data_IF_042512155860
#
_entry.id   IF_042512155860
#
_cell.length_a   1.000
_cell.length_b   1.000
_cell.length_c   1.000
_cell.angle_alpha   90.00
_cell.angle_beta   90.00
_cell.angle_gamma   90.00
#
_symmetry.space_group_name_H-M   'P 1'
#
loop_
_entity.id
_entity.type
_entity.pdbx_description
1 polymer ?
#
# COMPACT_ATOMS: atom_id res chain seq x y z
N UNK A 1 -15.39 11.57 -7.86
CA UNK A 1 -14.50 11.84 -7.29
C UNK A 1 -13.12 11.22 -7.74
N UNK A 2 -12.11 11.42 -8.44
CA UNK A 2 -10.85 11.03 -9.05
C UNK A 2 -9.97 10.60 -7.66
N UNK A 3 -9.91 9.21 -7.90
CA UNK A 3 -8.92 7.99 -6.80
C UNK A 3 -7.73 8.34 -7.22
N UNK A 4 -7.13 8.34 -6.62
CA UNK A 4 -5.32 9.19 -6.26
C UNK A 4 -5.00 8.09 -7.31
N UNK A 5 -3.85 7.92 -8.11
CA UNK A 5 -3.01 6.59 -8.93
C UNK A 5 -2.22 6.00 -7.83
N UNK A 6 -2.05 4.40 -8.15
CA UNK A 6 -1.27 3.79 -7.40
C UNK A 6 0.16 4.13 -7.93
N UNK A 7 0.43 4.56 -8.51
CA UNK A 7 2.10 5.35 -8.38
C UNK A 7 2.41 6.28 -7.99
N UNK A 8 1.03 7.00 -7.70
CA UNK A 8 1.43 8.79 -6.64
C UNK A 8 1.28 8.04 -5.29
N UNK A 9 0.29 7.09 -4.99
CA UNK A 9 0.13 6.12 -3.60
C UNK A 9 1.49 5.82 -2.78
N UNK A 10 2.23 5.03 -3.60
CA UNK A 10 3.36 4.26 -4.06
C UNK A 10 4.63 5.50 -3.61
N UNK A 11 4.76 6.68 -4.21
CA UNK A 11 5.96 7.81 -4.10
C UNK A 11 5.20 8.27 -2.59
N UNK A 12 4.36 8.72 -2.33
CA UNK A 12 3.94 8.74 -0.79
C UNK A 12 4.45 7.54 0.06
N UNK A 13 4.14 6.39 0.07
CA UNK A 13 4.36 5.40 1.46
C UNK A 13 6.26 5.54 1.32
N UNK A 14 7.08 5.51 0.58
CA UNK A 14 8.71 5.43 0.57
C UNK A 14 8.56 7.05 1.67
N UNK A 15 8.16 8.10 1.25
CA UNK A 15 8.29 9.27 1.49
C UNK A 15 7.92 9.81 3.04
N UNK A 16 6.95 9.03 3.12
CA UNK A 16 6.10 8.45 3.96
C UNK A 16 6.81 7.46 5.05
N UNK A 17 7.27 6.70 4.69
CA UNK A 17 8.22 5.72 5.28
C UNK A 17 9.38 6.34 5.88
N UNK A 18 9.76 7.25 5.25
CA UNK A 18 11.10 8.01 5.65
C UNK A 18 11.16 8.83 6.85
N UNK A 19 9.75 9.62 6.71
CA UNK A 19 9.70 10.87 7.86
C UNK A 19 9.44 9.60 9.24
N UNK A 20 8.53 8.36 8.84
CA UNK A 20 7.92 7.65 10.62
C UNK A 20 9.09 7.01 10.91
N UNK A 21 10.46 6.80 9.97
CA UNK A 21 11.76 6.42 10.69
C UNK A 21 12.03 7.55 11.32
N UNK A 22 12.81 9.03 10.71
CA UNK A 22 12.80 9.71 11.12
C UNK A 22 12.82 10.28 12.57
N UNK A 23 11.50 10.89 12.02
CA UNK A 23 10.61 11.56 12.84
C UNK A 23 10.38 11.77 14.51
N UNK A 24 10.42 10.21 15.09
CA UNK A 24 10.10 9.41 16.15
C UNK A 24 11.67 10.08 17.26
N UNK A 25 12.97 10.01 16.39
CA UNK A 25 14.11 10.11 17.13
C UNK A 25 14.57 11.76 17.07
N UNK A 26 14.07 12.59 15.98
CA UNK A 26 14.18 14.26 15.77
C UNK A 26 13.27 14.48 17.03
N UNK A 27 11.96 14.08 17.44
CA UNK A 27 11.16 14.46 18.27
C UNK A 27 11.70 14.34 19.56
N UNK A 28 12.30 13.39 19.93
CA UNK A 28 12.55 13.05 21.54
C UNK A 28 11.70 11.95 21.70
N UNK A 29 11.00 11.27 20.98
CA UNK A 29 9.82 10.17 21.46
C UNK A 29 10.18 9.26 22.49
N UNK A 30 9.11 8.48 23.21
CA UNK A 30 10.07 7.43 23.91
C UNK A 30 10.53 6.59 22.52
N UNK A 31 10.98 5.23 23.50
CA UNK A 31 11.73 3.93 23.07
C UNK A 31 10.23 2.96 22.68
N UNK A 32 9.40 2.96 23.25
CA UNK A 32 8.23 2.47 22.66
C UNK A 32 7.74 2.73 21.96
N UNK A 33 7.35 4.54 21.80
CA UNK A 33 6.79 4.98 20.04
C UNK A 33 8.13 4.52 19.16
N UNK A 34 8.92 5.26 19.38
CA UNK A 34 9.80 5.43 18.29
C UNK A 34 9.84 3.27 17.34
N UNK A 35 10.35 3.00 18.69
CA UNK A 35 10.33 1.68 17.97
C UNK A 35 9.06 1.12 17.05
N UNK A 36 7.60 1.30 17.40
CA UNK A 36 6.41 1.52 16.75
C UNK A 36 6.39 1.89 15.54
N UNK A 37 6.95 3.12 15.49
CA UNK A 37 7.17 4.32 14.39
C UNK A 37 8.10 3.52 12.90
N UNK A 38 9.14 2.96 13.91
CA UNK A 38 10.12 2.51 12.78
C UNK A 38 9.79 1.13 12.36
N UNK A 39 9.17 0.24 13.42
CA UNK A 39 8.73 -1.06 12.70
C UNK A 39 7.57 -0.81 11.49
N UNK A 40 6.24 0.46 11.39
CA UNK A 40 5.82 0.72 11.18
C UNK A 40 6.43 1.41 9.20
N UNK A 41 7.58 1.73 9.41
CA UNK A 41 8.07 2.36 8.48
C UNK A 41 8.92 1.13 7.72
N UNK A 42 9.17 0.57 8.34
CA UNK A 42 10.29 -0.85 7.65
C UNK A 42 9.31 -1.93 7.36
N UNK A 43 7.94 -1.86 7.83
CA UNK A 43 6.98 -3.11 6.89
C UNK A 43 6.33 -2.56 5.89
N UNK A 44 6.07 -1.07 5.68
CA UNK A 44 5.24 -0.01 4.74
C UNK A 44 6.43 -0.69 3.45
N UNK A 45 7.93 -0.05 3.76
CA UNK A 45 9.02 -0.17 2.45
C UNK A 45 8.52 -1.77 2.17
N UNK A 46 8.41 -2.52 3.08
CA UNK A 46 8.88 -3.64 2.55
C UNK A 46 7.57 -4.32 2.05
N UNK A 47 6.04 -4.13 2.20
CA UNK A 47 5.16 -4.21 1.18
C UNK A 47 4.69 -3.60 0.15
N UNK A 48 4.93 -2.21 0.56
CA UNK A 48 5.26 -1.48 -1.19
C UNK A 48 6.61 -2.23 -1.98
N UNK A 49 7.62 -2.32 -1.52
CA UNK A 49 8.39 -3.15 -2.74
C UNK A 49 7.77 -4.66 -3.05
N UNK A 50 6.80 -4.96 -2.54
CA UNK A 50 6.62 -6.63 -2.76
C UNK A 50 5.26 -6.17 -3.62
N UNK A 51 4.79 -5.10 -3.64
CA UNK A 51 3.02 -5.29 -4.41
C UNK A 51 3.32 -5.13 -5.75
N UNK A 52 2.35 -5.25 -6.23
CA UNK A 52 2.27 -5.60 -7.89
C UNK A 52 1.64 -4.03 -8.58
N UNK A 53 2.61 -3.09 -8.51
CA UNK A 53 2.43 -1.85 -9.12
C UNK A 53 3.68 -0.81 -9.59
N UNK A 54 3.53 0.15 -10.26
CA UNK A 54 4.71 0.81 -10.60
C UNK A 54 5.67 0.81 -10.44
N UNK A 55 6.11 0.85 -9.13
CA UNK A 55 6.87 1.22 -7.86
C UNK A 55 7.42 0.00 -7.28
N UNK A 56 6.37 -0.92 -7.51
CA UNK A 56 7.22 -2.17 -6.55
C UNK A 56 8.09 -3.27 -7.17
N UNK A 57 9.11 -3.88 -6.82
CA UNK A 57 10.41 -4.75 -7.04
C UNK A 57 10.23 -6.11 -7.44
N UNK A 58 9.30 -6.84 -6.20
CA UNK A 58 8.93 -8.20 -6.36
C UNK A 58 7.55 -8.41 -7.24
N UNK A 59 6.55 -7.76 -7.33
CA UNK A 59 5.10 -7.70 -7.53
C UNK A 59 4.54 -8.98 -7.66
N UNK A 60 4.59 -9.37 -6.15
CA UNK A 60 3.76 -10.42 -5.46
C UNK A 60 2.56 -10.17 -4.88
N UNK A 61 2.85 -8.89 -4.27
CA UNK A 61 1.46 -8.62 -3.12
C UNK A 61 0.16 -8.42 -4.31
N UNK A 62 -0.84 -8.31 -4.73
CA UNK A 62 -1.75 -6.95 -4.96
C UNK A 62 -1.81 -5.67 -4.52
N UNK A 63 -2.83 -5.10 -5.04
CA UNK A 63 -2.60 -3.71 -4.55
C UNK A 63 -3.70 -3.45 -3.32
N UNK A 64 -5.07 -4.36 -4.20
CA UNK A 64 -5.96 -4.47 -2.77
C UNK A 64 -5.43 -4.75 -1.21
N UNK A 65 -4.51 -5.93 -1.66
CA UNK A 65 -3.62 -6.38 -0.07
C UNK A 65 -2.90 -5.11 0.52
N UNK A 66 -2.10 -4.34 -0.51
CA UNK A 66 -1.52 -3.62 0.10
C UNK A 66 -1.98 -2.31 0.96
N UNK A 67 -3.24 -2.13 0.30
CA UNK A 67 -4.07 -0.88 0.86
C UNK A 67 -4.99 -1.83 2.21
N UNK A 68 -4.95 -3.05 1.88
CA UNK A 68 -6.12 -3.27 3.47
C UNK A 68 -4.35 -3.56 4.25
N UNK A 69 -2.98 -3.79 4.69
CA UNK A 69 -1.94 -3.61 5.34
C UNK A 69 -2.18 -2.01 5.97
N UNK A 70 -2.03 -0.99 4.94
CA UNK A 70 -1.83 0.36 5.06
C UNK A 70 -3.23 0.63 5.83
N UNK A 71 -4.43 0.29 6.13
CA UNK A 71 -5.64 0.74 6.52
C UNK A 71 -5.57 -0.26 8.12
N UNK A 72 -4.75 -1.59 8.02
CA UNK A 72 -4.45 -1.93 9.51
C UNK A 72 -3.26 -1.17 10.13
N UNK A 73 -2.40 -0.94 9.77
CA UNK A 73 -1.32 -0.36 10.27
C UNK A 73 -1.74 1.10 10.71
N UNK A 74 -2.65 1.82 9.68
CA UNK A 74 -3.00 2.90 10.41
C UNK A 74 -3.80 2.53 11.50
N UNK A 75 -4.73 1.62 11.23
CA UNK A 75 -5.69 1.38 12.75
C UNK A 75 -5.21 0.81 14.02
N UNK A 76 -3.87 0.30 13.45
CA UNK A 76 -2.93 0.09 15.01
C UNK A 76 -2.47 1.19 15.58
N UNK A 77 -1.73 2.16 14.92
CA UNK A 77 -1.55 3.22 15.40
C UNK A 77 -2.22 4.35 15.95
N UNK A 78 -3.91 4.22 15.35
CA UNK A 78 -4.88 4.80 16.01
C UNK A 78 -5.07 4.41 17.20
N UNK A 79 -5.01 3.11 17.79
CA UNK A 79 -5.09 2.09 19.06
C UNK A 79 -4.07 2.25 19.76
N UNK A 80 -3.01 2.39 19.41
CA UNK A 80 -1.77 2.76 19.99
C UNK A 80 -1.67 4.45 20.52
N UNK A 81 -2.39 5.36 19.90
CA UNK A 81 -2.80 6.46 20.33
C UNK A 81 -3.63 6.81 21.21
N UNK A 82 -4.51 5.83 21.84
CA UNK A 82 -5.36 5.69 22.75
C UNK A 82 -5.13 4.89 23.97
N UNK A 83 -4.14 3.92 23.55
CA UNK A 83 -3.72 2.81 24.87
C UNK A 83 -2.03 3.31 25.74
N UNK A 84 -1.54 4.49 25.04
CA UNK A 84 -0.23 4.66 25.37
C UNK A 84 -0.58 5.93 26.14
N UNK A 85 -1.27 5.79 27.57
CA UNK A 85 -1.99 7.02 28.19
C UNK A 85 -0.77 7.36 29.01
N UNK A 86 0.52 6.73 29.26
CA UNK A 86 1.77 7.36 29.73
C UNK A 86 2.72 7.96 28.79
N UNK A 87 2.12 8.19 27.69
CA UNK A 87 2.81 9.07 26.66
C UNK A 87 2.54 10.41 26.34
N UNK A 88 3.02 11.46 26.18
CA UNK A 88 3.08 13.02 26.18
C UNK A 88 1.84 12.83 24.82
N UNK A 89 0.95 14.07 24.32
CA UNK A 89 0.40 14.50 24.10
C UNK A 89 0.59 14.71 22.46
N UNK A 90 2.04 14.83 22.15
CA UNK A 90 2.58 15.72 21.05
C UNK A 90 2.75 13.91 20.13
N UNK A 91 3.24 12.99 20.71
CA UNK A 91 3.43 11.20 20.52
C UNK A 91 2.21 10.97 20.12
N UNK A 92 1.40 10.94 20.94
CA UNK A 92 -0.24 10.75 20.66
C UNK A 92 -1.36 11.22 19.92
N UNK A 93 -1.09 12.26 19.63
CA UNK A 93 -1.10 13.34 18.22
C UNK A 93 -0.52 12.33 16.96
N UNK A 94 0.88 12.66 17.04
CA UNK A 94 1.70 11.91 15.75
C UNK A 94 1.02 10.69 15.86
N UNK A 95 0.87 9.60 16.48
CA UNK A 95 0.33 8.52 15.96
C UNK A 95 -1.00 8.50 15.74
N UNK A 96 -2.04 9.69 16.32
CA UNK A 96 -3.21 9.39 15.42
C UNK A 96 -3.12 9.98 14.50
N UNK A 97 -2.07 11.28 13.88
CA UNK A 97 -2.15 11.75 12.79
C UNK A 97 -1.79 10.94 11.70
N UNK A 98 -1.09 9.87 11.95
CA UNK A 98 -0.28 9.07 11.12
C UNK A 98 -1.09 8.32 10.52
N UNK A 99 -2.14 7.62 11.61
CA UNK A 99 -2.83 6.43 11.42
C UNK A 99 -4.07 7.01 10.52
N UNK A 100 -4.29 7.86 10.81
CA UNK A 100 -5.66 8.68 10.24
C UNK A 100 -4.99 8.85 8.50
N UNK A 101 -3.71 9.09 8.75
CA UNK A 101 -3.10 9.67 7.03
C UNK A 101 -3.13 8.44 6.43
N UNK A 102 -3.00 7.14 6.93
CA UNK A 102 -2.86 5.98 6.14
C UNK A 102 -4.16 5.03 5.45
N UNK A 103 -5.02 5.64 6.69
CA UNK A 103 -6.51 4.78 6.16
C UNK A 103 -7.27 6.02 5.32
N UNK A 104 -6.89 6.95 5.11
CA UNK A 104 -7.32 8.14 4.62
C UNK A 104 -6.66 8.03 2.87
N UNK A 105 -5.04 7.77 2.62
CA UNK A 105 -4.37 7.52 1.71
C UNK A 105 -5.36 5.98 0.80
N UNK A 106 -5.05 4.74 1.42
CA UNK A 106 -5.93 3.56 1.70
C UNK A 106 -7.54 3.75 0.87
N UNK A 107 -8.02 4.65 1.71
CA UNK A 107 -9.44 4.98 0.89
C UNK A 107 -9.35 5.33 -0.26
N UNK A 108 -8.54 6.11 -0.32
CA UNK A 108 -8.60 7.59 -1.69
C UNK A 108 -7.78 6.28 -3.06
N UNK A 109 -6.94 5.54 -2.38
CA UNK A 109 -6.50 4.76 -3.90
C UNK A 109 -6.91 4.15 -4.22
N UNK A 110 -6.73 3.59 -6.04
CA UNK A 110 -7.14 3.15 -7.20
C UNK A 110 -6.61 2.01 -6.44
N UNK A 111 -7.71 0.36 -6.42
CA UNK A 111 -7.86 -0.79 -6.15
C UNK A 111 -7.24 -1.91 -6.65
N UNK A 112 -6.77 -1.27 -8.23
CA UNK A 112 -5.79 -2.32 -9.39
C UNK A 112 -5.16 -0.99 -9.67
N UNK A 113 -3.93 -1.49 -9.74
CA UNK A 113 -2.38 -0.61 -10.26
C UNK A 113 -2.91 -1.12 -11.69
N UNK A 114 -1.81 -0.15 -12.91
CA UNK A 114 -1.78 -0.20 -14.19
C UNK A 114 -1.31 -1.87 -14.51
N UNK A 115 0.10 -1.83 -14.17
CA UNK A 115 0.14 -3.37 -14.21
C UNK A 115 -0.75 -4.49 -13.79
N UNK A 116 -1.47 -4.63 -13.06
CA UNK A 116 -2.31 -5.50 -12.73
C UNK A 116 -3.44 -5.47 -13.82
N UNK A 117 -3.59 -4.75 -14.77
CA UNK A 117 -4.98 -4.04 -15.57
C UNK A 117 -4.19 -5.11 -16.59
N UNK A 118 -2.98 -4.69 -17.13
CA UNK A 118 -2.11 -5.03 -17.96
C UNK A 118 -2.29 -6.46 -18.32
N UNK A 119 -1.66 -7.18 -17.06
CA UNK A 119 -1.52 -8.63 -17.01
C UNK A 119 -2.92 -9.23 -17.12
N UNK A 120 -4.19 -8.90 -16.72
CA UNK A 120 -5.55 -9.42 -17.01
C UNK A 120 -6.04 -9.57 -17.85
N UNK A 121 -5.69 -7.87 -18.85
CA UNK A 121 -5.80 -7.80 -20.29
C UNK A 121 -5.18 -8.74 -21.56
N UNK A 122 -4.22 -8.96 -21.52
CA UNK A 122 -3.44 -10.31 -21.78
C UNK A 122 -3.63 -11.46 -21.80
N UNK A 123 -4.36 -12.15 -20.99
CA UNK A 123 -4.92 -13.07 -21.01
C UNK A 123 -6.22 -13.47 -21.42
N UNK A 124 -6.62 -12.46 -21.77
CA UNK A 124 -8.47 -12.64 -22.69
C UNK A 124 -8.26 -12.39 -23.58
N UNK A 125 -7.06 -11.63 -24.83
CA UNK A 125 -6.60 -11.74 -25.81
C UNK A 125 -6.21 -13.13 -26.50
N UNK A 126 -5.83 -14.22 -25.97
CA UNK A 126 -4.91 -14.83 -26.22
C UNK A 126 -5.88 -16.18 -26.37
N UNK A 127 -6.43 -16.12 -25.42
CA UNK A 127 -7.59 -17.61 -25.65
C UNK A 127 -8.74 -17.35 -26.88
N UNK A 128 -9.24 -15.89 -27.08
CA UNK A 128 -10.47 -15.56 -28.30
C UNK A 128 -9.40 -15.79 -29.88
N UNK A 129 -7.95 -15.56 -29.91
CA UNK A 129 -7.54 -15.79 -30.75
C UNK A 129 -7.06 -17.49 -31.59
N UNK A 130 -6.76 -18.29 -30.27
CA UNK A 130 -6.78 -19.77 -30.28
C UNK A 130 -8.34 -20.51 -30.43
N UNK A 131 -9.24 -20.01 -30.36
CA UNK A 131 -10.83 -20.41 -30.52
C UNK A 131 -11.32 -19.53 -31.88
N UNK A 132 -10.64 -18.95 -32.43
CA UNK A 132 -10.71 -18.77 -34.28
C UNK A 132 -10.04 -18.81 -35.27
N UNK A 133 -8.94 -19.82 -34.56
CA UNK A 133 -7.74 -20.43 -35.61
C UNK A 133 -8.35 -21.60 -35.41
N UNK A 134 -9.25 -22.33 -34.63
CA UNK A 134 -9.77 -23.65 -34.36
C UNK A 134 -11.07 -23.70 -34.95
N UNK A 135 -11.89 -22.81 -35.24
CA UNK A 135 -12.79 -22.73 -36.14
C UNK A 135 -13.09 -22.58 -37.66
N UNK A 136 -11.80 -21.96 -38.00
CA UNK A 136 -11.66 -22.35 -38.86
C UNK A 136 -11.10 -23.27 -39.87
N UNK A 137 -10.19 -23.96 -39.06
CA UNK A 137 -9.82 -25.46 -39.71
C UNK A 137 -10.85 -26.18 -39.85
N UNK A 138 -12.16 -26.25 -38.93
CA UNK A 138 -13.14 -27.29 -39.41
C UNK A 138 -14.16 -26.45 -40.47
N UNK A 139 -13.92 -25.34 -41.12
CA UNK A 139 -14.90 -24.88 -41.47
C UNK A 139 -14.28 -25.27 -43.08
N UNK A 140 -13.22 -25.54 -43.22
CA UNK A 140 -12.12 -26.02 -44.58
C UNK A 140 -12.58 -27.52 -45.09
N UNK A 141 -13.24 -28.45 -43.83
CA UNK A 141 -12.84 -29.95 -44.12
C UNK A 141 -14.05 -29.77 -44.56
#
# INVERSE_FOLDING_TARGET
>A
MQRMSTKTHGVIDYVASGIFAILPKAAGFSPKVTALLEATAGSAVMYSAMTNYELGMVKMLPMKAHLALDALSGGMLLGAAMIFDDEDDGARATLAGIGLFEIAAALTTQMQSTTERRSSGGSSQSSGRRRGSQRRQYANA
#
